data_IF_998145936306
#
_entry.id   IF_998145936306
#
_cell.length_a   1.000
_cell.length_b   1.000
_cell.length_c   1.000
_cell.angle_alpha   90.00
_cell.angle_beta   90.00
_cell.angle_gamma   90.00
#
_symmetry.space_group_name_H-M   'P 1'
#
loop_
_entity.id
_entity.type
_entity.pdbx_description
1 polymer ?
#
# COMPACT_ATOMS: atom_id res chain seq x y z
N UNK A 1 -3.29 -57.56 23.49
CA UNK A 1 -2.55 -56.47 23.18
C UNK A 1 -2.40 -55.49 21.77
N UNK A 2 -3.01 -55.83 20.72
CA UNK A 2 -3.18 -55.71 19.43
C UNK A 2 -4.35 -54.43 19.52
N UNK A 3 -5.44 -55.02 20.38
CA UNK A 3 -6.43 -54.37 20.03
C UNK A 3 -6.39 -52.84 21.25
N UNK A 4 -6.00 -53.17 22.25
CA UNK A 4 -5.30 -51.67 23.01
C UNK A 4 -4.39 -50.96 22.16
N UNK A 5 -3.95 -51.11 21.12
CA UNK A 5 -2.37 -50.40 20.19
C UNK A 5 -3.23 -49.92 19.14
N UNK A 6 -4.11 -50.23 18.75
CA UNK A 6 -5.68 -49.71 17.55
C UNK A 6 -5.92 -48.70 18.39
N UNK A 7 -6.71 -49.15 19.46
CA UNK A 7 -7.91 -47.92 20.05
C UNK A 7 -6.43 -46.70 20.50
N UNK A 8 -5.33 -46.87 21.23
CA UNK A 8 -4.13 -45.96 21.18
C UNK A 8 -4.04 -45.02 19.58
N UNK A 9 -4.12 -45.63 18.72
CA UNK A 9 -3.61 -45.39 16.97
C UNK A 9 -4.54 -44.23 17.10
N UNK A 10 -5.77 -44.56 16.89
CA UNK A 10 -7.28 -43.96 17.17
C UNK A 10 -7.30 -42.66 17.72
N UNK A 11 -7.28 -42.70 19.02
CA UNK A 11 -7.23 -41.66 20.14
C UNK A 11 -6.22 -40.65 19.28
N UNK A 12 -5.03 -41.05 19.10
CA UNK A 12 -4.05 -40.44 18.90
C UNK A 12 -4.22 -39.66 17.46
N UNK A 13 -5.19 -40.35 16.83
CA UNK A 13 -5.16 -39.49 15.27
C UNK A 13 -6.71 -38.88 15.27
N UNK A 14 -7.65 -38.81 16.46
CA UNK A 14 -8.71 -37.83 16.81
C UNK A 14 -8.24 -36.46 16.97
N UNK A 15 -7.33 -36.99 18.38
CA UNK A 15 -6.48 -35.54 18.90
C UNK A 15 -5.22 -34.66 17.65
N UNK A 16 -4.86 -35.42 16.91
CA UNK A 16 -4.27 -35.06 16.34
C UNK A 16 -4.98 -33.75 14.86
N UNK A 17 -6.41 -34.50 14.27
CA UNK A 17 -7.53 -33.97 13.36
C UNK A 17 -7.76 -32.75 15.02
N UNK A 18 -8.40 -32.85 16.32
CA UNK A 18 -8.74 -31.82 16.94
C UNK A 18 -7.95 -30.24 17.10
N UNK A 19 -6.42 -30.82 17.49
CA UNK A 19 -5.33 -30.33 16.82
C UNK A 19 -5.49 -29.63 16.11
N UNK A 20 -6.05 -30.04 14.74
CA UNK A 20 -5.88 -29.36 13.58
C UNK A 20 -6.97 -28.47 13.15
N UNK A 21 -7.80 -28.88 13.74
CA UNK A 21 -9.59 -27.92 13.49
C UNK A 21 -9.35 -26.58 14.11
N UNK A 22 -8.54 -27.19 15.71
CA UNK A 22 -8.21 -26.14 16.63
C UNK A 22 -7.05 -24.91 16.48
N UNK A 23 -6.73 -25.18 15.46
CA UNK A 23 -5.42 -24.47 14.66
C UNK A 23 -6.01 -23.38 13.41
N UNK A 24 -7.01 -24.36 12.97
CA UNK A 24 -8.03 -23.61 12.03
C UNK A 24 -8.83 -22.60 12.33
N UNK A 25 -9.57 -22.80 13.30
CA UNK A 25 -10.10 -22.27 13.99
C UNK A 25 -9.50 -20.38 14.68
N UNK A 26 -8.05 -20.57 14.84
CA UNK A 26 -7.68 -19.60 15.51
C UNK A 26 -6.69 -18.44 14.46
N UNK A 27 -7.07 -18.84 13.18
CA UNK A 27 -6.68 -17.98 11.93
C UNK A 27 -8.15 -17.18 11.91
N UNK A 28 -8.65 -16.89 13.03
CA UNK A 28 -10.08 -15.94 12.96
C UNK A 28 -9.42 -14.76 12.49
N UNK A 29 -9.88 -14.40 11.14
CA UNK A 29 -9.65 -13.07 10.34
C UNK A 29 -9.96 -12.36 11.52
N UNK A 30 -9.36 -11.32 12.05
CA UNK A 30 -9.13 -10.49 12.63
C UNK A 30 -10.19 -9.46 11.45
N UNK A 31 -11.83 -9.53 12.00
CA UNK A 31 -12.53 -8.49 11.44
C UNK A 31 -11.86 -7.25 11.13
N UNK A 32 -11.34 -5.90 10.59
CA UNK A 32 -10.96 -5.07 11.35
C UNK A 32 -11.96 -4.37 11.31
N UNK A 33 -12.37 -4.43 12.68
CA UNK A 33 -13.57 -3.62 12.89
C UNK A 33 -13.87 -2.13 13.36
N UNK A 34 -14.76 -1.39 12.91
CA UNK A 34 -14.43 0.36 12.47
C UNK A 34 -14.23 0.29 13.82
N UNK A 35 -13.49 1.93 14.35
CA UNK A 35 -13.04 2.24 15.58
C UNK A 35 -14.39 3.18 15.51
N UNK A 36 -15.24 3.51 16.35
CA UNK A 36 -16.82 4.35 16.26
C UNK A 36 -15.85 5.31 17.18
N UNK A 37 -15.34 6.51 17.24
CA UNK A 37 -14.89 7.24 18.16
C UNK A 37 -15.98 7.94 18.41
N UNK A 38 -17.30 8.61 18.10
CA UNK A 38 -18.65 9.19 17.96
C UNK A 38 -19.28 9.67 17.27
N UNK A 39 -20.80 10.00 17.36
CA UNK A 39 -21.32 10.00 16.16
C UNK A 39 -20.97 11.12 15.32
N UNK A 40 -20.04 11.99 15.16
CA UNK A 40 -19.33 12.43 14.29
C UNK A 40 -18.22 11.64 13.68
N UNK A 41 -17.99 10.59 13.89
CA UNK A 41 -16.47 9.86 13.39
C UNK A 41 -16.48 8.87 13.79
N UNK A 42 -16.00 7.58 12.23
CA UNK A 42 -15.75 6.34 12.49
C UNK A 42 -14.72 6.42 11.63
N UNK A 43 -13.89 5.85 12.20
CA UNK A 43 -12.39 5.30 11.19
C UNK A 43 -12.46 3.39 11.16
N UNK A 44 -12.00 3.44 10.29
CA UNK A 44 -11.15 1.60 9.80
C UNK A 44 -10.22 1.88 9.46
N UNK A 45 -9.52 0.79 9.63
CA UNK A 45 -8.02 0.07 8.78
C UNK A 45 -6.80 0.71 9.81
N UNK A 46 -5.69 0.20 9.51
CA UNK A 46 -4.52 -0.12 9.88
C UNK A 46 -4.23 1.20 11.26
N UNK A 47 -4.59 1.61 12.16
CA UNK A 47 -3.75 2.33 12.97
C UNK A 47 -2.08 1.55 13.54
N UNK A 48 -1.33 1.87 11.99
CA UNK A 48 0.09 1.59 12.89
C UNK A 48 0.68 2.62 11.77
N UNK A 49 1.90 2.83 12.34
CA UNK A 49 2.99 3.28 10.65
C UNK A 49 3.15 2.83 9.70
N UNK A 50 3.05 3.63 8.42
CA UNK A 50 2.73 2.88 7.55
C UNK A 50 1.51 2.49 6.69
N UNK A 51 0.14 2.57 7.75
CA UNK A 51 -0.85 2.45 7.76
C UNK A 51 -1.82 3.48 6.74
N UNK A 52 -2.79 2.99 6.48
CA UNK A 52 -4.51 3.59 5.89
C UNK A 52 -5.49 3.71 6.85
N UNK A 53 -6.19 4.59 7.30
CA UNK A 53 -7.75 4.43 7.78
C UNK A 53 -8.51 5.91 6.86
N UNK A 54 -10.00 4.63 6.42
CA UNK A 54 -10.91 4.84 6.08
C UNK A 54 -12.14 5.83 7.36
N UNK A 55 -11.90 7.07 6.49
CA UNK A 55 -13.23 7.74 7.42
C UNK A 55 -14.30 7.91 7.17
N UNK A 56 -15.41 7.82 8.21
CA UNK A 56 -16.75 8.45 7.30
C UNK A 56 -17.33 9.35 8.65
N UNK A 57 -17.77 10.90 8.36
CA UNK A 57 -18.13 11.66 8.43
C UNK A 57 -19.72 11.85 8.19
N UNK A 58 -20.28 13.37 8.91
CA UNK A 58 -20.75 13.89 7.82
C UNK A 58 -20.54 14.96 6.97
N UNK A 59 -20.84 15.12 5.58
CA UNK A 59 -20.24 15.46 4.33
C UNK A 59 -20.01 16.84 4.47
N UNK A 60 -20.88 17.86 5.15
CA UNK A 60 -20.78 19.22 6.19
C UNK A 60 -19.95 19.64 6.86
N UNK A 61 -19.12 18.28 7.70
CA UNK A 61 -18.07 19.00 8.73
C UNK A 61 -16.44 18.91 7.81
N UNK A 62 -16.24 19.72 8.66
CA UNK A 62 -14.25 19.72 8.20
C UNK A 62 -13.50 19.02 9.15
N UNK A 63 -12.65 17.69 8.27
CA UNK A 63 -11.88 17.15 9.01
C UNK A 63 -10.58 17.67 9.26
N UNK A 64 -9.82 17.96 10.13
CA UNK A 64 -8.06 18.35 10.20
C UNK A 64 -7.61 17.04 10.57
N UNK A 65 -6.40 16.32 10.54
CA UNK A 65 -5.48 15.36 10.79
C UNK A 65 -4.49 16.35 11.02
N UNK A 66 -3.63 16.06 12.50
CA UNK A 66 -2.43 16.90 12.60
C UNK A 66 -2.98 18.40 11.84
N UNK A 67 -3.63 19.51 12.29
CA UNK A 67 -3.82 20.64 11.77
C UNK A 67 -3.95 20.50 10.01
N UNK A 68 -3.76 19.59 9.60
CA UNK A 68 -3.94 19.81 8.24
C UNK A 68 -5.50 18.97 7.64
N UNK A 69 -5.92 20.08 6.82
CA UNK A 69 -7.36 20.11 6.49
C UNK A 69 -7.19 18.15 5.42
N UNK A 70 -8.44 17.38 5.67
CA UNK A 70 -8.50 16.29 5.00
C UNK A 70 -9.90 16.65 3.78
N UNK A 71 -10.11 16.48 3.20
CA UNK A 71 -11.39 16.47 2.05
C UNK A 71 -12.06 15.37 2.58
N UNK A 72 -13.37 15.68 2.59
CA UNK A 72 -14.59 14.98 2.82
C UNK A 72 -15.35 15.07 1.73
N UNK A 73 -15.51 14.00 1.22
CA UNK A 73 -16.74 13.85 -0.06
C UNK A 73 -18.17 13.82 0.19
N UNK A 74 -19.03 14.28 -0.89
CA UNK A 74 -20.07 14.19 -0.46
C UNK A 74 -20.63 13.07 0.31
N UNK A 75 -20.23 12.07 0.25
CA UNK A 75 -21.04 10.92 0.81
C UNK A 75 -20.47 10.97 2.45
N UNK A 76 -19.71 11.71 2.72
CA UNK A 76 -18.57 11.98 4.00
C UNK A 76 -17.23 10.85 4.27
N UNK A 77 -16.94 10.51 3.20
CA UNK A 77 -16.11 9.51 3.40
C UNK A 77 -14.87 10.45 3.05
N UNK A 78 -13.40 9.97 3.87
CA UNK A 78 -12.30 10.55 3.82
C UNK A 78 -11.01 9.19 4.27
N UNK A 79 -10.49 9.85 3.68
CA UNK A 79 -9.17 9.12 3.89
C UNK A 79 -7.78 9.31 4.17
N UNK A 80 -7.17 9.07 5.40
CA UNK A 80 -5.78 9.14 6.70
C UNK A 80 -4.97 8.34 5.95
N UNK A 81 -3.43 9.29 5.63
CA UNK A 81 -2.11 8.35 5.32
C UNK A 81 -1.63 8.51 6.95
N UNK A 82 -0.85 7.00 7.30
CA UNK A 82 0.04 7.42 8.79
C UNK A 82 1.40 7.28 7.93
N UNK A 83 1.69 8.43 7.58
CA UNK A 83 3.88 7.70 6.98
C UNK A 83 4.50 7.05 8.00
N UNK A 84 5.49 6.25 7.47
CA UNK A 84 6.21 5.55 7.98
C UNK A 84 7.01 6.06 9.09
N UNK A 85 7.04 7.12 9.39
CA UNK A 85 7.78 7.77 10.78
C UNK A 85 6.69 8.72 11.31
N UNK A 86 5.67 8.57 11.63
CA UNK A 86 4.17 9.18 12.08
C UNK A 86 4.43 9.46 13.20
N UNK A 87 4.24 10.48 14.24
CA UNK A 87 3.89 10.31 15.85
C UNK A 87 3.13 9.39 16.13
N UNK A 88 2.89 8.71 17.38
CA UNK A 88 2.65 7.74 17.83
C UNK A 88 1.26 8.31 18.26
N UNK A 89 1.06 9.19 18.96
CA UNK A 89 -0.03 10.05 18.99
C UNK A 89 -0.47 11.49 17.88
N UNK A 90 -1.59 11.05 17.37
CA UNK A 90 -2.16 12.08 16.30
C UNK A 90 -3.39 12.72 16.74
N UNK A 91 -3.70 13.95 16.22
CA UNK A 91 -5.48 14.61 16.76
C UNK A 91 -5.93 14.73 15.32
N UNK A 92 -6.96 13.92 15.29
CA UNK A 92 -8.34 14.05 14.74
C UNK A 92 -9.11 15.74 15.11
N UNK A 93 -9.37 16.49 14.70
CA UNK A 93 -10.21 17.70 15.09
C UNK A 93 -11.39 17.44 13.77
N UNK A 94 -12.71 17.55 14.43
CA UNK A 94 -13.76 17.82 13.47
C UNK A 94 -14.90 19.03 13.56
N UNK A 95 -15.07 19.83 12.90
CA UNK A 95 -15.70 21.28 13.19
C UNK A 95 -16.80 20.81 12.24
N UNK A 96 -17.58 20.64 13.06
CA UNK A 96 -19.38 19.80 12.72
C UNK A 96 -20.18 21.14 13.10
N UNK A 97 -21.07 21.05 12.54
CA UNK A 97 -22.48 22.06 12.15
C UNK A 97 -22.89 22.76 13.49
N UNK A 98 -23.07 21.46 14.62
CA UNK A 98 -23.30 21.47 15.76
C UNK A 98 -22.33 22.17 16.98
N UNK A 99 -21.48 21.10 16.72
CA UNK A 99 -20.33 20.85 17.95
C UNK A 99 -18.77 20.37 17.34
N UNK A 100 -17.42 20.93 17.53
CA UNK A 100 -16.38 20.25 17.67
C UNK A 100 -16.06 19.42 18.21
N UNK A 101 -15.35 18.81 17.47
CA UNK A 101 -14.58 17.45 18.42
C UNK A 101 -13.66 17.34 18.52
N UNK A 102 -12.43 16.80 19.51
CA UNK A 102 -11.03 16.45 18.98
C UNK A 102 -11.30 14.75 19.58
N UNK A 103 -10.25 14.21 18.79
CA UNK A 103 -9.67 12.91 19.13
C UNK A 103 -8.55 12.60 19.13
N UNK A 104 -7.93 12.54 19.86
CA UNK A 104 -6.67 11.33 20.22
C UNK A 104 -6.74 10.50 19.55
N UNK A 105 -5.66 9.92 18.50
CA UNK A 105 -5.28 8.67 17.50
C UNK A 105 -4.24 8.09 17.93
N UNK A 106 -4.00 7.22 18.73
CA UNK A 106 -3.00 6.60 19.08
C UNK A 106 -2.52 5.68 18.03
N UNK A 107 -1.42 5.36 17.85
CA UNK A 107 -1.23 4.65 16.15
C UNK A 107 0.40 3.45 16.97
N UNK A 108 0.21 2.28 16.93
CA UNK A 108 1.37 1.61 17.18
C UNK A 108 2.77 1.64 15.89
N UNK A 109 3.54 2.07 16.72
CA UNK A 109 5.18 1.81 16.13
C UNK A 109 5.84 0.69 15.65
N UNK A 110 6.49 0.51 14.49
CA UNK A 110 6.66 -0.52 13.35
C UNK A 110 8.73 -0.52 14.14
N UNK A 111 9.09 -1.45 14.24
CA UNK A 111 10.63 -1.87 13.71
C UNK A 111 10.70 -2.32 12.57
N UNK A 112 11.56 -1.81 11.44
CA UNK A 112 12.11 -2.24 10.40
C UNK A 112 13.42 -2.16 10.14
N UNK A 113 14.08 -3.29 8.92
CA UNK A 113 14.85 -4.19 8.61
C UNK A 113 15.93 -3.11 7.96
N UNK A 114 17.02 -3.63 7.95
CA UNK A 114 18.13 -2.97 7.00
C UNK A 114 18.02 -3.19 6.09
N UNK A 115 18.07 -3.38 4.57
CA UNK A 115 18.06 -4.13 3.28
C UNK A 115 19.20 -3.55 2.57
N UNK A 116 20.10 -4.83 2.14
CA UNK A 116 22.10 -4.30 1.43
C UNK A 116 21.73 -4.96 0.45
N UNK A 117 21.40 -3.89 -0.50
CA UNK A 117 21.65 -4.61 -2.05
C UNK A 117 22.59 -3.57 -2.94
N UNK A 118 23.60 -4.71 -3.30
CA UNK A 118 24.57 -5.01 -3.91
C UNK A 118 24.58 -5.62 -5.79
N UNK A 119 25.65 -4.76 -6.15
CA UNK A 119 25.64 -5.10 -7.86
C UNK A 119 24.74 -4.01 -8.80
N UNK A 120 24.33 -2.52 -8.29
CA UNK A 120 23.98 -1.82 -8.83
C UNK A 120 24.76 -1.20 -9.81
N UNK A 121 24.57 -0.86 -10.71
CA UNK A 121 25.44 0.24 -11.75
C UNK A 121 25.45 1.54 -11.02
N UNK A 122 27.14 1.98 -10.76
CA UNK A 122 27.42 3.36 -10.24
C UNK A 122 26.48 4.33 -10.41
N UNK A 123 26.21 4.50 -11.29
CA UNK A 123 25.55 5.96 -11.87
C UNK A 123 23.72 5.69 -10.94
N UNK A 124 23.34 4.44 -10.88
CA UNK A 124 22.20 4.58 -10.94
C UNK A 124 22.07 4.36 -9.19
N UNK A 125 22.95 4.76 -8.38
CA UNK A 125 23.36 5.08 -6.83
C UNK A 125 23.92 6.45 -6.63
N UNK A 126 24.76 6.79 -7.68
CA UNK A 126 25.54 7.73 -7.62
C UNK A 126 25.57 8.99 -9.07
N UNK A 127 24.29 9.35 -9.22
CA UNK A 127 24.34 9.92 -10.35
C UNK A 127 25.11 11.47 -10.56
N UNK A 128 25.00 11.40 -11.79
CA UNK A 128 25.83 12.97 -12.40
C UNK A 128 24.87 13.66 -12.48
N UNK A 129 25.24 15.18 -12.78
CA UNK A 129 24.20 16.47 -12.50
C UNK A 129 23.35 16.40 -13.85
N UNK A 130 23.28 15.79 -15.10
CA UNK A 130 22.73 15.74 -16.35
C UNK A 130 21.78 14.49 -16.06
N UNK A 131 21.69 13.34 -15.07
CA UNK A 131 21.21 12.45 -14.40
C UNK A 131 20.41 12.77 -13.46
N UNK A 132 20.98 13.58 -12.45
CA UNK A 132 20.12 14.40 -11.37
C UNK A 132 19.38 15.50 -12.13
N UNK A 133 19.67 16.01 -13.18
CA UNK A 133 18.06 16.80 -13.54
C UNK A 133 17.19 15.78 -14.26
N UNK A 134 17.44 14.94 -15.23
CA UNK A 134 16.56 14.14 -15.71
C UNK A 134 15.71 13.38 -14.47
N UNK A 135 16.70 13.06 -13.54
CA UNK A 135 15.39 12.50 -12.34
C UNK A 135 14.29 13.66 -11.61
N UNK A 136 14.81 14.84 -11.29
CA UNK A 136 14.02 15.77 -10.71
C UNK A 136 12.93 16.21 -11.56
N UNK A 137 13.14 15.82 -12.92
CA UNK A 137 12.18 16.47 -13.79
C UNK A 137 11.24 15.30 -13.83
N UNK A 138 11.27 13.81 -14.11
CA UNK A 138 10.85 12.78 -13.72
C UNK A 138 9.55 12.96 -12.69
N UNK A 139 10.61 13.36 -11.21
CA UNK A 139 10.10 12.97 -10.38
C UNK A 139 8.89 14.77 -9.99
N UNK A 140 9.27 15.61 -10.47
CA UNK A 140 8.20 16.65 -10.91
C UNK A 140 7.11 15.64 -11.95
N UNK A 141 6.54 15.43 -12.76
CA UNK A 141 5.97 14.67 -13.37
C UNK A 141 5.33 13.66 -12.99
N UNK A 142 6.09 12.90 -11.93
CA UNK A 142 5.50 11.78 -11.07
C UNK A 142 4.40 12.65 -9.87
N UNK A 143 4.80 13.76 -9.08
CA UNK A 143 4.17 14.41 -8.01
C UNK A 143 3.32 15.01 -8.44
N UNK A 144 3.11 15.61 -9.78
CA UNK A 144 1.90 15.95 -9.87
C UNK A 144 1.12 15.54 -10.43
N UNK A 145 0.83 13.85 -11.21
CA UNK A 145 0.39 13.06 -11.12
C UNK A 145 -0.35 12.14 -9.77
N UNK A 146 0.23 11.91 -8.84
CA UNK A 146 0.08 11.64 -7.74
C UNK A 146 -0.98 12.64 -6.91
N UNK A 147 -0.46 13.72 -7.22
CA UNK A 147 -1.30 14.90 -6.57
C UNK A 147 -2.73 15.54 -7.27
N UNK A 148 -3.00 15.23 -8.49
CA UNK A 148 -4.12 14.72 -9.03
C UNK A 148 -5.11 14.21 -8.41
N UNK A 149 -6.13 15.06 -8.37
CA UNK A 149 -7.11 15.04 -7.50
C UNK A 149 -8.34 14.78 -7.73
N UNK A 150 -9.46 12.73 -7.60
CA UNK A 150 -10.13 12.78 -8.26
C UNK A 150 -11.19 12.70 -7.21
N UNK A 151 -12.26 13.30 -7.25
CA UNK A 151 -13.06 13.23 -6.09
C UNK A 151 -14.21 11.79 -6.42
N UNK A 152 -13.95 10.61 -6.44
CA UNK A 152 -14.59 9.20 -7.00
C UNK A 152 -14.44 8.37 -5.82
N UNK A 153 -14.66 7.28 -5.31
CA UNK A 153 -14.34 6.30 -4.26
C UNK A 153 -14.23 4.61 -5.06
N UNK A 154 -13.16 4.57 -5.76
CA UNK A 154 -12.88 3.35 -6.60
C UNK A 154 -12.10 2.38 -5.97
N UNK A 155 -11.59 3.01 -5.16
CA UNK A 155 -10.78 2.30 -3.64
C UNK A 155 -11.97 1.00 -3.17
N UNK A 156 -13.41 1.69 -3.06
CA UNK A 156 -13.81 0.75 -2.87
C UNK A 156 -14.48 -0.80 -3.15
N UNK A 157 -13.90 -1.01 -4.15
CA UNK A 157 -13.95 -2.71 -4.62
C UNK A 157 -13.10 -3.11 -4.19
N UNK A 158 -12.54 -2.79 -3.00
CA UNK A 158 -10.95 -2.97 -2.70
C UNK A 158 -10.01 -3.79 -3.10
N UNK A 159 -9.22 -3.95 -2.53
CA UNK A 159 -8.22 -4.69 -3.25
C UNK A 159 -7.80 -5.92 -3.18
N UNK A 160 -6.72 -6.22 -4.15
CA UNK A 160 -5.88 -8.01 -4.30
C UNK A 160 -4.98 -7.20 -4.55
N UNK A 161 -3.80 -8.90 -4.81
CA UNK A 161 -2.95 -8.68 -4.78
C UNK A 161 -2.44 -8.44 -6.13
N UNK A 162 -1.66 -7.53 -7.02
CA UNK A 162 -1.47 -6.91 -8.51
C UNK A 162 -0.54 -8.22 -9.41
N UNK A 163 0.21 -9.12 -8.58
CA UNK A 163 0.93 -10.02 -9.00
C UNK A 163 1.30 -11.04 -8.31
N UNK A 164 1.24 -12.46 -8.81
CA UNK A 164 1.85 -14.01 -7.90
C UNK A 164 3.26 -13.92 -7.64
N UNK A 165 3.77 -13.52 -6.50
CA UNK A 165 5.27 -13.10 -6.32
C UNK A 165 5.58 -13.88 -5.35
N UNK A 166 7.07 -13.70 -5.10
CA UNK A 166 8.10 -13.63 -3.41
C UNK A 166 8.02 -12.51 -3.24
N UNK A 167 7.70 -12.21 -2.15
CA UNK A 167 8.25 -10.62 -1.23
C UNK A 167 9.40 -10.33 -0.72
N UNK A 168 10.22 -10.01 -1.66
CA UNK A 168 11.73 -9.62 -1.44
C UNK A 168 12.09 -8.64 -0.92
N UNK A 169 11.36 -7.62 -0.80
CA UNK A 169 11.34 -5.91 -0.30
C UNK A 169 10.35 -5.73 0.24
N UNK A 170 10.54 -5.17 1.82
CA UNK A 170 9.05 -4.73 2.68
C UNK A 170 9.39 -3.32 2.89
N UNK A 171 8.19 -2.73 2.52
CA UNK A 171 7.64 -1.49 2.77
C UNK A 171 8.63 -0.97 4.00
N UNK A 172 8.83 0.24 4.40
CA UNK A 172 9.76 0.92 5.49
C UNK A 172 11.15 0.38 6.00
N UNK A 173 11.85 -0.80 5.30
CA UNK A 173 13.01 -1.21 5.37
C UNK A 173 14.36 -0.02 4.60
N UNK A 174 15.17 0.06 6.05
CA UNK A 174 16.32 0.99 4.99
C UNK A 174 17.02 0.81 4.38
N UNK A 175 17.22 1.24 3.16
CA UNK A 175 18.19 0.75 1.82
C UNK A 175 19.44 0.99 1.79
N UNK A 176 20.65 -0.29 2.01
CA UNK A 176 22.11 0.38 1.97
C UNK A 176 22.27 0.01 0.16
N UNK A 177 22.32 0.67 -0.85
CA UNK A 177 23.04 0.46 -2.06
C UNK A 177 24.32 0.39 -1.65
N UNK A 178 25.11 -0.49 -2.55
CA UNK A 178 26.19 -0.58 -2.62
C UNK A 178 27.19 -0.03 -1.55
N UNK A 179 26.27 -0.47 -0.71
CA UNK A 179 27.38 0.14 1.17
C UNK A 179 26.68 1.74 1.71
N UNK A 180 26.09 2.32 0.37
CA UNK A 180 25.87 3.75 0.52
C UNK A 180 24.52 3.81 1.13
N UNK A 181 24.10 4.54 2.65
CA UNK A 181 22.55 4.59 3.09
C UNK A 181 21.86 5.69 1.62
N UNK A 182 20.33 5.25 1.79
CA UNK A 182 19.36 5.57 1.15
C UNK A 182 18.29 5.87 1.48
N UNK A 183 17.25 6.46 1.17
CA UNK A 183 16.00 6.24 1.69
C UNK A 183 15.21 5.06 1.81
N UNK A 184 14.27 5.03 2.88
CA UNK A 184 13.78 3.94 3.07
C UNK A 184 13.12 3.27 1.51
N UNK A 185 12.47 1.95 1.35
CA UNK A 185 11.53 1.57 0.69
C UNK A 185 10.51 1.97 0.89
N UNK A 186 9.68 2.70 0.08
CA UNK A 186 8.20 3.27 0.10
C UNK A 186 7.17 1.78 -0.66
N UNK A 187 7.80 0.75 -0.57
CA UNK A 187 6.80 -0.10 -1.12
C UNK A 187 7.11 -1.54 -1.06
N UNK A 188 6.35 -2.64 -1.89
CA UNK A 188 6.63 -3.89 -1.47
C UNK A 188 7.75 -4.25 -3.29
N UNK A 189 8.64 -5.36 -3.04
CA UNK A 189 9.44 -5.67 -4.27
C UNK A 189 8.74 -6.88 -4.35
N UNK A 190 8.16 -7.17 -5.35
CA UNK A 190 7.58 -8.81 -5.39
C UNK A 190 8.56 -9.29 -6.94
N UNK A 191 9.42 -10.70 -6.30
CA UNK A 191 9.97 -11.29 -7.28
C UNK A 191 9.30 -12.36 -8.09
N UNK A 192 8.83 -12.10 -9.55
CA UNK A 192 8.53 -12.50 -10.38
C UNK A 192 9.04 -13.18 -11.64
N UNK A 193 8.82 -13.87 -12.36
CA UNK A 193 9.47 -13.51 -14.30
C UNK A 193 9.38 -12.86 -14.80
N UNK A 194 9.70 -12.18 -15.85
CA UNK A 194 9.95 -11.02 -16.70
C UNK A 194 8.41 -11.33 -17.68
N UNK A 195 7.52 -10.52 -17.70
CA UNK A 195 6.62 -11.29 -18.91
C UNK A 195 5.45 -11.39 -17.90
N UNK A 196 5.44 -12.18 -16.78
CA UNK A 196 4.89 -11.80 -15.75
C UNK A 196 3.42 -11.24 -15.85
N UNK A 197 2.04 -10.95 -15.55
CA UNK A 197 1.16 -10.03 -16.19
C UNK A 197 1.10 -9.76 -14.80
N UNK A 198 0.30 -8.09 -14.67
CA UNK A 198 0.17 -7.78 -13.72
C UNK A 198 -0.78 -7.22 -13.93
N UNK A 199 -2.32 -6.96 -12.77
CA UNK A 199 -3.44 -6.57 -12.86
C UNK A 199 -3.74 -5.50 -11.93
N UNK A 200 -4.65 -4.44 -12.44
CA UNK A 200 -4.97 -3.87 -11.38
C UNK A 200 -5.47 -4.52 -9.51
N UNK A 201 -4.78 -3.99 -8.66
CA UNK A 201 -5.48 -4.53 -7.32
C UNK A 201 -7.06 -3.82 -6.90
N UNK A 202 -7.63 -2.94 -7.56
CA UNK A 202 -8.99 -2.04 -7.59
C UNK A 202 -9.39 -1.65 -8.35
N UNK A 203 -10.42 -0.96 -8.95
CA UNK A 203 -10.97 0.09 -9.98
C UNK A 203 -10.19 1.19 -9.76
N UNK A 204 -9.60 1.67 -10.45
CA UNK A 204 -9.12 2.95 -11.04
C UNK A 204 -9.05 3.95 -12.17
N UNK A 205 -8.70 5.05 -12.08
CA UNK A 205 -8.44 5.83 -13.38
C UNK A 205 -6.59 5.57 -13.81
N UNK A 206 -6.08 5.65 -15.10
CA UNK A 206 -4.54 5.63 -14.90
C UNK A 206 -4.27 7.24 -15.32
N UNK A 207 -3.50 7.44 -14.61
CA UNK A 207 -2.82 8.91 -14.09
C UNK A 207 -1.68 9.30 -14.91
N UNK A 208 -0.76 8.38 -14.79
CA UNK A 208 0.63 8.59 -15.40
C UNK A 208 0.60 7.18 -16.19
N UNK A 209 1.59 6.90 -17.56
CA UNK A 209 2.25 6.01 -18.15
C UNK A 209 3.90 7.26 -18.18
N UNK A 210 4.79 6.29 -18.46
CA UNK A 210 5.93 6.51 -18.70
C UNK A 210 6.60 4.90 -19.11
N UNK A 211 6.94 5.16 -20.49
CA UNK A 211 8.35 4.18 -20.85
C UNK A 211 9.50 4.27 -20.24
N UNK A 212 9.93 5.02 -19.81
CA UNK A 212 11.54 5.24 -19.36
C UNK A 212 11.50 6.15 -18.25
N UNK A 213 12.03 5.65 -17.29
CA UNK A 213 12.60 6.97 -16.37
C UNK A 213 13.54 6.54 -15.32
N UNK A 214 14.51 7.23 -14.88
CA UNK A 214 15.91 6.70 -14.62
C UNK A 214 16.05 5.91 -13.25
N UNK A 215 15.02 5.91 -12.86
CA UNK A 215 15.17 5.08 -11.52
C UNK A 215 14.12 4.13 -11.26
N UNK A 216 12.44 4.01 -11.97
CA UNK A 216 11.15 3.72 -12.12
C UNK A 216 11.35 2.88 -13.24
N UNK A 217 12.28 2.82 -14.49
CA UNK A 217 12.19 2.18 -15.71
C UNK A 217 10.61 2.62 -16.59
N UNK A 218 9.87 1.48 -16.66
CA UNK A 218 8.91 1.67 -17.65
C UNK A 218 7.80 1.96 -16.18
N UNK A 219 6.67 2.64 -16.10
CA UNK A 219 6.22 2.77 -14.90
C UNK A 219 4.53 2.82 -15.09
N UNK A 220 3.80 3.09 -14.32
CA UNK A 220 2.28 3.01 -14.86
C UNK A 220 1.41 3.99 -12.94
N UNK A 221 0.78 4.75 -12.87
CA UNK A 221 0.15 5.10 -11.64
C UNK A 221 -1.16 5.28 -12.09
N UNK A 222 -2.03 4.96 -11.44
CA UNK A 222 -3.22 4.46 -11.08
C UNK A 222 -3.66 5.21 -9.85
N UNK A 223 -4.92 6.10 -10.16
CA UNK A 223 -5.69 7.02 -8.83
C UNK A 223 -6.85 6.27 -8.70
N UNK A 224 -6.90 5.74 -7.45
CA UNK A 224 -8.12 5.44 -6.76
C UNK A 224 -9.28 6.17 -6.21
N UNK A 225 -8.64 7.57 -6.81
CA UNK A 225 -9.64 8.40 -6.15
C UNK A 225 -9.24 8.85 -4.51
N UNK A 226 -9.75 9.89 -4.30
CA UNK A 226 -9.79 10.60 -3.19
C UNK A 226 -7.59 11.13 -2.61
N UNK A 227 -7.36 10.73 -3.70
CA UNK A 227 -5.68 11.29 -3.57
C UNK A 227 -4.77 9.83 -3.39
N UNK A 228 -5.76 8.77 -3.20
CA UNK A 228 -5.13 7.31 -2.62
C UNK A 228 -4.89 6.68 -4.24
N UNK A 229 -3.35 6.48 -4.68
CA UNK A 229 -2.79 6.08 -5.78
C UNK A 229 -1.73 4.94 -5.74
N UNK A 230 -1.66 3.90 -6.46
CA UNK A 230 -1.11 2.72 -7.00
C UNK A 230 0.19 3.15 -8.07
N UNK A 231 1.14 2.90 -7.58
CA UNK A 231 2.81 2.95 -8.82
C UNK A 231 2.76 1.65 -9.24
N UNK A 232 3.36 1.86 -10.26
CA UNK A 232 4.03 0.19 -10.83
C UNK A 232 5.32 0.42 -11.27
N UNK A 233 6.53 -0.11 -11.09
CA UNK A 233 7.59 -0.01 -11.72
C UNK A 233 8.22 -0.79 -11.75
N UNK A 234 9.88 -0.91 -12.92
CA UNK A 234 10.80 -1.55 -13.65
C UNK A 234 9.67 -2.55 -14.22
N UNK A 235 8.68 -1.87 -15.30
CA UNK A 235 7.87 -2.85 -15.96
C UNK A 235 8.57 -3.27 -17.32
N UNK A 236 7.75 -4.41 -17.98
CA UNK A 236 9.00 -4.89 -18.79
C UNK A 236 7.49 -4.27 -20.69
N UNK A 237 6.41 -4.20 -20.17
CA UNK A 237 5.61 -3.59 -20.89
C UNK A 237 4.43 -3.00 -20.11
N UNK A 238 4.29 -2.01 -20.68
CA UNK A 238 2.64 -1.21 -20.50
C UNK A 238 1.32 -1.53 -21.09
N UNK A 239 0.40 -2.12 -21.21
CA UNK A 239 -0.95 -2.04 -21.71
C UNK A 239 -2.06 -1.22 -21.51
N UNK A 240 -1.86 -0.21 -21.01
CA UNK A 240 -2.99 0.33 -20.49
C UNK A 240 -2.88 2.05 -20.97
N UNK A 241 -3.72 3.51 -20.98
CA UNK A 241 -2.98 4.34 -21.23
C UNK A 241 -3.75 5.66 -20.34
N UNK A 242 -3.40 6.80 -20.45
CA UNK A 242 -3.02 7.67 -19.31
C UNK A 242 -4.89 8.11 -19.81
N UNK A 243 -5.76 8.18 -18.65
CA UNK A 243 -7.28 8.64 -18.97
C UNK A 243 -8.27 6.91 -18.64
N UNK A 244 -7.43 6.45 -19.05
CA UNK A 244 -8.48 5.19 -19.47
C UNK A 244 -8.97 4.53 -17.83
N UNK A 245 -10.15 3.99 -17.75
CA UNK A 245 -10.97 3.30 -16.58
C UNK A 245 -10.50 2.30 -16.67
N UNK A 246 -10.08 1.63 -15.15
CA UNK A 246 -9.61 0.14 -15.13
C UNK A 246 -10.74 -0.32 -14.34
N UNK A 247 -10.89 -1.38 -13.96
CA UNK A 247 -11.44 -2.14 -13.16
C UNK A 247 -10.51 -3.38 -12.60
N UNK A 248 -11.12 -3.48 -11.21
CA UNK A 248 -10.12 -4.81 -10.25
C UNK A 248 -9.46 -5.96 -10.76
N UNK A 249 -8.61 -6.24 -11.30
CA UNK A 249 -8.04 -7.41 -12.02
C UNK A 249 -8.10 -7.45 -13.37
N UNK A 250 -8.08 -6.33 -14.22
CA UNK A 250 -7.92 -5.57 -15.54
C UNK A 250 -6.46 -6.24 -15.70
N UNK A 251 -5.88 -6.02 -16.21
CA UNK A 251 -4.35 -6.38 -16.81
C UNK A 251 -3.63 -5.10 -17.39
N UNK A 252 -2.74 -4.45 -16.52
CA UNK A 252 -2.30 -3.23 -17.13
C UNK A 252 -0.49 -3.43 -17.02
N UNK A 253 0.08 -4.24 -16.96
CA UNK A 253 1.13 -4.69 -17.53
C UNK A 253 1.91 -5.61 -17.21
N UNK A 254 3.45 -5.83 -17.93
CA UNK A 254 4.06 -7.44 -17.14
C UNK A 254 5.40 -6.89 -16.30
N UNK A 255 5.76 -7.59 -15.49
CA UNK A 255 7.03 -7.65 -14.82
C UNK A 255 7.62 -7.88 -15.59
N UNK A 256 9.17 -6.24 -15.63
CA UNK A 256 10.36 -6.31 -16.07
C UNK A 256 11.43 -6.05 -15.08
N UNK A 257 12.39 -5.36 -15.45
CA UNK A 257 13.63 -5.21 -14.52
C UNK A 257 14.53 -3.80 -15.08
N UNK A 258 13.40 -3.07 -15.91
CA UNK A 258 13.80 -1.23 -16.32
C UNK A 258 13.99 -0.70 -15.46
N UNK A 259 15.23 0.57 -15.36
CA UNK A 259 15.52 1.08 -14.89
C UNK A 259 16.53 1.18 -13.35
N UNK A 260 16.08 1.35 -12.24
CA UNK A 260 16.90 0.65 -10.95
C UNK A 260 16.48 -0.61 -10.63
N UNK A 261 17.10 -1.79 -11.01
CA UNK A 261 16.57 -2.94 -10.67
C UNK A 261 17.48 -4.10 -11.04
N UNK A 262 17.76 -5.01 -10.02
CA UNK A 262 18.76 -5.91 -10.06
C UNK A 262 18.33 -7.13 -10.85
N UNK A 263 16.83 -7.22 -11.15
CA UNK A 263 16.40 -8.38 -11.39
C UNK A 263 15.03 -8.64 -11.72
N UNK A 264 14.29 -9.41 -12.28
CA UNK A 264 13.00 -9.22 -12.58
C UNK A 264 11.97 -8.91 -11.64
N UNK A 265 11.55 -7.91 -10.73
CA UNK A 265 10.67 -7.89 -9.86
C UNK A 265 9.30 -6.56 -10.43
N UNK A 266 8.47 -6.96 -9.74
CA UNK A 266 7.38 -5.50 -9.39
C UNK A 266 8.14 -4.84 -8.14
N UNK A 267 8.01 -3.21 -8.61
CA UNK A 267 8.24 -2.64 -7.49
C UNK A 267 6.55 -1.96 -6.83
N UNK A 268 6.28 -2.50 -5.98
CA UNK A 268 4.38 -1.80 -6.11
C UNK A 268 4.61 -0.99 -4.79
N UNK A 269 3.78 0.05 -4.75
CA UNK A 269 3.78 1.20 -4.00
C UNK A 269 2.37 1.68 -4.05
N UNK A 270 1.79 2.36 -2.66
CA UNK A 270 0.78 2.45 -2.19
C UNK A 270 0.80 4.33 -1.92
N UNK A 271 0.23 5.21 -2.37
CA UNK A 271 0.21 6.12 -1.59
C UNK A 271 -0.98 7.23 -1.60
N UNK A 272 -1.04 7.95 -0.63
CA UNK A 272 -1.98 8.95 -0.55
C UNK A 272 -1.48 10.60 -0.76
N UNK A 273 -1.98 10.86 -1.54
CA UNK A 273 -0.65 12.03 -2.24
C UNK A 273 0.54 11.52 -1.86
N UNK A 274 1.22 12.48 -1.71
CA UNK A 274 2.90 11.96 -1.06
C UNK A 274 3.74 11.35 -0.14
N UNK A 275 2.30 10.74 0.43
CA UNK A 275 2.34 9.92 1.80
C UNK A 275 2.30 8.50 1.53
N UNK A 276 3.41 7.77 1.45
CA UNK A 276 3.91 6.49 1.07
C UNK A 276 3.08 5.65 2.07
N UNK A 277 2.49 4.38 1.94
CA UNK A 277 1.78 3.87 3.10
C UNK A 277 2.17 1.83 2.90
N UNK A 278 2.23 1.04 3.77
CA UNK A 278 2.51 -0.14 3.49
C UNK A 278 1.24 -0.77 2.65
N UNK A 279 1.63 -1.33 1.34
CA UNK A 279 0.75 -2.39 0.59
C UNK A 279 0.27 -3.55 1.04
N UNK A 280 0.68 -4.05 1.84
CA UNK A 280 0.89 -5.41 2.51
C UNK A 280 -0.55 -4.59 3.54
N UNK A 281 -0.45 -3.84 4.45
CA UNK A 281 -1.86 -3.33 5.87
C UNK A 281 -2.84 -3.20 4.33
N UNK A 282 -2.79 -2.62 3.94
CA UNK A 282 -3.75 -2.45 2.88
C UNK A 282 -4.55 -3.26 3.01
N UNK A 283 -3.57 -4.53 2.41
CA UNK A 283 -4.67 -5.60 1.52
C UNK A 283 -5.05 -6.33 2.63
N UNK A 284 -4.80 -6.40 4.06
CA UNK A 284 -4.80 -7.02 5.03
C UNK A 284 -6.10 -6.47 6.11
N UNK A 285 -5.84 -4.96 6.36
CA UNK A 285 -7.16 -4.32 6.90
C UNK A 285 -7.69 -3.54 6.02
N UNK A 286 -8.23 -4.00 5.09
CA UNK A 286 -9.48 -2.99 4.53
C UNK A 286 -10.93 -3.29 4.88
N UNK A 287 -11.11 -2.02 5.28
CA UNK A 287 -12.90 -2.53 5.45
C UNK A 287 -13.48 -3.48 4.40
N UNK A 288 -14.36 -4.38 4.73
CA UNK A 288 -15.71 -4.64 3.59
C UNK A 288 -16.76 -3.60 3.27
N UNK A 289 -16.86 -2.74 2.04
CA UNK A 289 -17.16 -1.82 1.16
C UNK A 289 -18.70 -2.12 0.96
#
# INVERSE_FOLDING_TARGET
MELLKQFQKKRNNFLKILFLFLFIFFYSTQKSFAKVFSDLLELNGSFTQGGLLFGKTNYKNKIFFNEKEVFVNKSGDFILAIGRDEKLENLIIIKGLKKNETHKIQISKRKYKIQRIDGLPKNKVTPNEEELKRIRNESKIISISKNKFLNKTLYKSGFIWPVKGIVTGKYGNQRILNGQPRRPHYGLDIAAASGTKIISPSNAEVSLTMEDTFFNGKMVILNHGLGLNSIYSHLKKIHVKEGAQIKKGDLIAEVGSTGRSTGPHLDWRINVYNIAIDPELLLLDQPEF
#
